data_IF_394191574660
#
_entry.id   IF_394191574660
#
_cell.length_a   1.000
_cell.length_b   1.000
_cell.length_c   1.000
_cell.angle_alpha   90.00
_cell.angle_beta   90.00
_cell.angle_gamma   90.00
#
_symmetry.space_group_name_H-M   'P 1'
#
loop_
_entity.id
_entity.type
_entity.pdbx_description
1 polymer ?
#
# COMPACT_ATOMS: atom_id res chain seq x y z
N UNK A 1 -16.71 -5.82 -1.98
CA UNK A 1 -16.37 -5.80 -0.77
C UNK A 1 -14.63 -5.40 -0.51
N UNK A 2 -13.94 -6.21 -1.33
CA UNK A 2 -12.38 -5.61 -1.17
C UNK A 2 -12.19 -4.30 -2.36
N UNK A 3 -13.27 -4.42 -3.33
CA UNK A 3 -13.36 -2.97 -4.19
C UNK A 3 -13.17 -1.46 -3.46
N UNK A 4 -14.31 -1.55 -2.17
CA UNK A 4 -14.58 -0.64 -1.30
C UNK A 4 -13.69 -0.19 -0.55
N UNK A 5 -12.53 -1.68 -0.21
CA UNK A 5 -11.51 -0.84 0.21
C UNK A 5 -10.08 -0.67 -0.19
N UNK A 6 -10.23 -1.11 -1.40
CA UNK A 6 -9.64 -0.28 -2.20
C UNK A 6 -9.41 1.40 -2.52
N UNK A 7 -10.74 1.73 -2.57
CA UNK A 7 -11.37 2.89 -2.57
C UNK A 7 -10.38 4.15 -1.67
N UNK A 8 -10.43 3.06 -0.10
CA UNK A 8 -10.00 3.36 0.93
C UNK A 8 -8.85 3.54 1.24
N UNK A 9 -7.71 2.57 0.80
CA UNK A 9 -6.55 2.94 0.69
C UNK A 9 -5.69 4.19 -0.25
N UNK A 10 -6.56 5.09 -0.64
CA UNK A 10 -6.22 6.22 -0.98
C UNK A 10 -6.17 7.56 0.15
N UNK A 11 -7.05 6.84 1.14
CA UNK A 11 -6.87 8.53 2.51
C UNK A 11 -6.37 7.07 3.42
N UNK A 12 -6.27 6.18 3.53
CA UNK A 12 -5.39 4.95 4.53
C UNK A 12 -4.32 3.89 4.02
N UNK A 13 -3.61 4.64 3.68
CA UNK A 13 -2.14 3.67 3.29
C UNK A 13 -1.91 2.26 3.69
N UNK A 14 -2.19 2.33 5.36
CA UNK A 14 -1.80 1.19 6.45
C UNK A 14 -2.55 -0.15 6.12
N UNK A 15 -3.98 0.20 5.54
CA UNK A 15 -4.65 -1.23 4.76
C UNK A 15 -4.12 -2.05 3.63
N UNK A 16 -3.33 -0.94 3.00
CA UNK A 16 -3.01 -1.04 1.85
C UNK A 16 -2.80 -2.31 1.42
N UNK A 17 -1.26 -2.98 1.88
CA UNK A 17 -1.05 -4.04 1.74
C UNK A 17 -1.90 -5.49 2.58
N UNK A 18 -2.74 -5.45 3.45
CA UNK A 18 -3.78 -6.35 3.53
C UNK A 18 -4.78 -6.20 2.69
N UNK A 19 -4.99 -5.45 1.95
CA UNK A 19 -5.90 -5.02 0.98
C UNK A 19 -6.30 -5.43 -0.13
N UNK A 20 -4.70 -5.46 -1.10
CA UNK A 20 -3.92 -5.85 -1.96
C UNK A 20 -4.05 -7.09 -1.91
N UNK A 21 -3.70 -7.57 -1.25
CA UNK A 21 -3.34 -9.74 -0.50
C UNK A 21 -4.65 -10.12 -0.98
N UNK A 22 -5.87 -9.46 -0.15
CA UNK A 22 -6.92 -9.94 0.02
C UNK A 22 -7.63 -10.27 -1.60
N UNK A 23 -7.23 -8.76 -2.47
CA UNK A 23 -7.82 -8.51 -3.77
C UNK A 23 -7.34 -10.01 -4.59
N UNK A 24 -6.06 -10.49 -4.72
CA UNK A 24 -5.28 -11.46 -5.42
C UNK A 24 -6.22 -12.67 -5.66
N UNK A 25 -7.00 -13.03 -4.17
CA UNK A 25 -8.07 -14.16 -4.09
C UNK A 25 -9.29 -13.77 -4.19
N UNK A 26 -9.33 -12.36 -5.16
CA UNK A 26 -11.02 -12.31 -4.74
C UNK A 26 -11.94 -13.31 -5.96
N UNK A 27 -11.30 -13.63 -6.92
CA UNK A 27 -11.82 -14.74 -7.65
C UNK A 27 -12.18 -15.76 -6.96
N UNK A 28 -11.78 -16.57 -6.32
CA UNK A 28 -11.76 -17.83 -5.33
C UNK A 28 -11.55 -17.70 -3.85
N UNK A 29 -12.19 -16.60 -3.37
CA UNK A 29 -11.88 -16.35 -1.77
C UNK A 29 -11.59 -18.00 -1.05
N UNK A 30 -11.19 -18.09 -0.42
CA UNK A 30 -11.46 -18.78 1.23
C UNK A 30 -11.58 -18.18 2.38
N UNK A 31 -11.92 -19.39 3.34
CA UNK A 31 -12.12 -18.95 4.85
C UNK A 31 -11.45 -17.85 5.63
N UNK A 32 -10.15 -18.09 5.31
CA UNK A 32 -9.02 -17.55 5.48
C UNK A 32 -8.83 -15.94 4.97
N UNK A 33 -9.31 -15.70 3.58
CA UNK A 33 -9.35 -14.06 3.54
C UNK A 33 -10.58 -13.74 3.70
N UNK A 34 -12.00 -14.34 4.14
CA UNK A 34 -12.68 -13.79 4.43
C UNK A 34 -12.77 -13.38 5.85
N UNK A 35 -12.07 -14.22 7.01
CA UNK A 35 -11.20 -13.62 8.19
C UNK A 35 -10.61 -12.53 8.02
N UNK A 36 -9.73 -12.35 7.43
CA UNK A 36 -8.43 -11.17 7.17
C UNK A 36 -9.31 -9.64 6.23
N UNK A 37 -10.32 -10.20 5.71
CA UNK A 37 -11.05 -9.13 5.58
C UNK A 37 -12.22 -8.68 6.68
N UNK A 38 -12.61 -9.03 7.38
CA UNK A 38 -13.45 -9.42 8.74
C UNK A 38 -12.23 -8.20 9.76
N UNK A 39 -10.83 -8.57 9.73
CA UNK A 39 -10.50 -8.00 10.72
C UNK A 39 -10.04 -6.89 10.11
N UNK A 40 -9.87 -6.10 8.53
CA UNK A 40 -9.27 -5.04 8.14
C UNK A 40 -10.60 -4.76 8.55
N UNK A 41 -12.22 -4.57 8.46
CA UNK A 41 -13.21 -3.83 8.76
C UNK A 41 -13.15 -3.87 10.29
N UNK A 42 -12.85 -4.45 11.19
CA UNK A 42 -12.72 -4.16 12.25
C UNK A 42 -11.79 -3.45 12.74
N UNK A 43 -10.71 -2.78 12.13
CA UNK A 43 -9.25 -2.81 12.44
C UNK A 43 -10.15 -0.80 11.91
N UNK A 44 -10.77 -0.70 10.71
CA UNK A 44 -11.53 0.71 9.92
C UNK A 44 -12.17 1.17 11.56
N UNK A 45 -12.71 0.10 11.76
CA UNK A 45 -13.82 0.83 12.83
C UNK A 45 -13.19 1.37 14.09
N UNK A 46 -12.22 0.86 14.48
CA UNK A 46 -11.11 1.24 15.84
C UNK A 46 -10.51 2.21 15.29
N UNK A 47 -10.07 2.84 14.52
CA UNK A 47 -8.96 3.79 13.65
C UNK A 47 -9.86 4.53 12.77
N UNK A 48 -11.14 4.90 13.27
CA UNK A 48 -11.62 6.02 12.14
C UNK A 48 -11.24 7.53 12.14
N UNK A 49 -10.41 7.65 12.87
CA UNK A 49 -9.85 9.29 13.13
C UNK A 49 -8.39 9.08 12.67
N UNK A 50 -7.69 8.15 12.13
CA UNK A 50 -6.57 8.02 11.21
C UNK A 50 -6.44 8.05 9.92
N UNK A 51 -7.49 8.74 8.98
CA UNK A 51 -7.39 8.98 7.58
C UNK A 51 -6.41 10.27 7.41
N UNK A 52 -5.97 10.28 6.35
CA UNK A 52 -4.97 11.53 5.85
C UNK A 52 -6.23 12.27 5.74
N UNK A 53 -5.86 13.71 5.89
CA UNK A 53 -6.53 14.87 5.72
C UNK A 53 -5.59 16.30 5.16
N UNK A 54 -6.22 16.56 4.66
CA UNK A 54 -5.72 17.65 3.64
C UNK A 54 -6.28 19.36 3.84
N UNK A 55 -5.66 19.88 4.40
CA UNK A 55 -6.11 21.47 4.77
C UNK A 55 -5.76 22.46 3.46
N UNK A 56 -6.37 23.10 3.14
CA UNK A 56 -6.69 24.24 2.02
C UNK A 56 -5.08 25.09 1.86
N UNK A 57 -4.77 25.21 3.36
CA UNK A 57 -3.16 26.24 3.14
C UNK A 57 -2.26 25.89 3.54
N UNK A 58 -1.91 25.18 2.31
CA UNK A 58 -0.54 24.71 2.83
C UNK A 58 0.40 24.72 1.28
N UNK A 59 1.76 25.30 1.69
CA UNK A 59 2.84 25.48 0.32
C UNK A 59 2.54 24.42 -0.37
N UNK A 60 2.89 24.56 -1.70
CA UNK A 60 3.27 24.08 -2.84
C UNK A 60 4.28 23.05 -3.23
N UNK A 61 4.81 22.31 -2.06
CA UNK A 61 6.24 21.99 -2.59
C UNK A 61 6.31 20.21 -2.18
N UNK A 62 6.61 19.07 -3.43
CA UNK A 62 6.18 17.92 -3.83
C UNK A 62 7.89 17.31 -3.11
N UNK A 63 7.67 16.43 -2.47
CA UNK A 63 8.58 15.56 -1.85
C UNK A 63 8.27 14.29 -2.20
N UNK A 64 9.44 13.54 -3.04
CA UNK A 64 8.96 12.05 -3.19
C UNK A 64 10.10 11.16 -3.00
N UNK A 65 10.08 10.11 -2.49
CA UNK A 65 10.91 9.00 -1.80
C UNK A 65 10.98 7.59 -2.90
N UNK A 66 11.70 6.98 -3.50
CA UNK A 66 11.65 5.72 -3.82
C UNK A 66 12.22 4.41 -3.47
N UNK A 67 12.32 3.30 -2.75
CA UNK A 67 13.30 2.45 -2.14
C UNK A 67 12.78 1.46 -3.32
N UNK A 68 14.05 0.34 -3.21
CA UNK A 68 13.63 -0.86 -3.83
C UNK A 68 14.10 -1.95 -2.95
N UNK A 69 13.24 -3.11 -2.46
CA UNK A 69 13.82 -4.38 -1.76
C UNK A 69 14.58 -5.46 -2.67
N UNK A 70 15.62 -6.38 -2.65
CA UNK A 70 15.92 -7.04 -3.35
C UNK A 70 15.45 -8.64 -1.84
N UNK A 71 14.73 -9.14 -3.53
CA UNK A 71 14.17 -10.58 -3.32
C UNK A 71 13.11 -10.32 -1.44
N UNK A 72 12.80 -9.21 -1.63
CA UNK A 72 12.03 -9.44 -0.38
C UNK A 72 10.67 -10.22 -0.23
N UNK A 73 10.21 -10.49 -1.53
CA UNK A 73 9.05 -11.32 -1.57
C UNK A 73 9.11 -12.77 -0.92
N UNK A 74 8.91 -13.18 0.31
CA UNK A 74 8.95 -14.80 0.65
C UNK A 74 8.29 -15.65 -0.37
N UNK A 75 6.61 -15.13 -1.49
CA UNK A 75 6.98 -16.16 -2.31
C UNK A 75 7.04 -16.38 -3.37
N UNK A 76 7.87 -15.09 -3.78
CA UNK A 76 8.51 -15.26 -4.82
C UNK A 76 9.59 -15.21 -5.49
N UNK A 77 10.36 -14.59 -4.34
CA UNK A 77 11.63 -14.09 -4.32
C UNK A 77 12.15 -12.78 -5.39
N UNK A 78 11.05 -12.50 -5.77
CA UNK A 78 10.73 -11.37 -6.42
C UNK A 78 11.06 -9.98 -5.53
N UNK A 79 11.95 -8.92 -6.58
CA UNK A 79 12.56 -7.24 -5.85
C UNK A 79 11.14 -6.87 -5.88
N UNK A 80 10.48 -5.95 -5.01
CA UNK A 80 9.59 -5.02 -5.16
C UNK A 80 10.05 -3.48 -4.87
N UNK A 81 9.56 -2.72 -6.15
CA UNK A 81 9.89 -1.36 -6.14
C UNK A 81 8.52 -0.35 -5.65
N UNK A 82 9.25 0.21 -4.15
CA UNK A 82 8.24 1.39 -3.63
C UNK A 82 8.22 2.78 -4.34
N UNK A 83 7.35 3.54 -4.03
CA UNK A 83 7.34 5.13 -4.27
C UNK A 83 6.15 5.52 -3.56
N UNK A 84 6.76 6.81 -2.64
CA UNK A 84 5.80 7.87 -1.55
C UNK A 84 6.26 8.86 -2.28
N UNK A 85 5.02 9.79 -2.33
CA UNK A 85 5.07 10.88 -2.59
C UNK A 85 4.65 11.88 -1.84
N UNK A 86 4.96 12.98 -1.30
CA UNK A 86 4.69 13.82 -0.08
C UNK A 86 4.17 15.49 -0.76
N UNK A 87 3.00 16.09 0.19
CA UNK A 87 3.15 17.46 -0.46
C UNK A 87 3.33 17.95 1.05
N UNK A 88 4.18 19.08 1.01
CA UNK A 88 4.44 20.02 1.81
C UNK A 88 5.36 19.52 3.09
N UNK A 89 6.19 18.39 3.00
CA UNK A 89 6.95 17.54 2.95
C UNK A 89 6.28 16.17 4.73
N UNK A 90 4.76 16.35 4.97
CA UNK A 90 4.27 15.71 5.67
C UNK A 90 2.95 14.77 4.96
N UNK A 91 2.70 15.60 3.93
CA UNK A 91 0.86 15.04 3.22
C UNK A 91 1.27 13.98 2.39
N UNK A 92 1.06 12.26 2.85
CA UNK A 92 1.44 11.45 1.46
C UNK A 92 0.04 11.70 0.58
N UNK A 93 0.35 11.89 -0.63
CA UNK A 93 -0.40 12.46 -1.97
C UNK A 93 -0.56 11.38 -2.75
N UNK A 94 0.82 10.40 -2.98
CA UNK A 94 0.57 9.35 -4.02
C UNK A 94 1.68 8.44 -3.32
N UNK A 95 1.15 6.79 -3.73
CA UNK A 95 1.99 5.89 -3.32
C UNK A 95 2.28 4.81 -3.84
N UNK A 96 3.25 3.95 -4.67
CA UNK A 96 2.95 2.99 -5.02
C UNK A 96 3.81 2.30 -4.73
N UNK A 97 3.57 0.79 -5.07
CA UNK A 97 4.06 -0.64 -4.53
C UNK A 97 4.38 -1.45 -5.75
N UNK A 98 5.40 -1.88 -6.79
CA UNK A 98 5.78 -2.66 -8.00
C UNK A 98 6.32 -3.55 -7.68
N UNK A 99 5.95 -4.98 -7.57
CA UNK A 99 6.60 -6.19 -7.48
C UNK A 99 7.57 -6.28 -8.88
N UNK A 100 9.07 -6.37 -9.08
CA UNK A 100 9.78 -6.37 -10.87
C UNK A 100 8.99 -7.78 -11.30
N UNK A 101 9.14 -7.49 -12.72
CA UNK A 101 8.74 -8.72 -13.27
C UNK A 101 9.96 -9.49 -13.85
N UNK A 102 11.49 -8.94 -13.68
CA UNK A 102 12.66 -9.75 -13.99
C UNK A 102 13.38 -9.43 -12.48
N UNK A 103 13.82 -10.55 -12.59
CA UNK A 103 15.06 -10.53 -11.53
C UNK A 103 16.44 -10.27 -11.60
N UNK A 104 16.96 -8.86 -11.52
CA UNK A 104 18.25 -8.77 -11.64
C UNK A 104 19.60 -9.22 -10.75
N UNK A 105 20.41 -10.31 -11.13
CA UNK A 105 21.55 -10.63 -10.42
C UNK A 105 22.43 -9.69 -9.87
N UNK A 106 22.13 -8.93 -10.41
CA UNK A 106 23.65 -7.11 -9.69
C UNK A 106 22.98 -6.96 -8.26
N UNK A 107 23.49 -7.04 -7.21
CA UNK A 107 23.15 -6.78 -5.71
C UNK A 107 23.06 -5.09 -5.77
N UNK A 108 23.34 -4.57 -6.75
CA UNK A 108 23.58 -2.97 -6.58
C UNK A 108 21.71 -2.28 -6.50
N UNK A 109 21.95 -1.69 -5.26
CA UNK A 109 21.04 -0.72 -4.83
C UNK A 109 21.12 0.69 -5.60
N UNK A 110 19.88 1.39 -6.29
CA UNK A 110 20.08 2.41 -7.09
C UNK A 110 19.79 3.75 -6.28
#
# INVERSE_FOLDING_TARGET
MVEALMYLTASRPDIVHATCYCARYQAKPTEKHLTAVKRIFRYLKDTIHMGLWYPKDTDFELTAFSDSDHAGCLDSRKSTFGGIQFLCGDKLVSWSSKKQDCTSMSSIEA
#
